data_IF_741231156144
#
_entry.id   IF_741231156144
#
_cell.length_a   1.000
_cell.length_b   1.000
_cell.length_c   1.000
_cell.angle_alpha   90.00
_cell.angle_beta   90.00
_cell.angle_gamma   90.00
#
_symmetry.space_group_name_H-M   'P 1'
#
loop_
_entity.id
_entity.type
_entity.pdbx_description
1 polymer ?
#
# COMPACT_ATOMS: atom_id res chain seq x y z
N UNK A 1 -45.95 -23.71 9.80
CA UNK A 1 -45.90 -23.08 8.17
C UNK A 1 -45.62 -21.70 8.70
N UNK A 2 -46.56 -21.10 8.59
CA UNK A 2 -46.53 -19.49 8.86
C UNK A 2 -45.66 -18.45 9.74
N UNK A 3 -45.22 -19.03 11.25
CA UNK A 3 -43.87 -18.51 11.91
C UNK A 3 -42.67 -18.49 11.28
N UNK A 4 -42.03 -19.75 10.40
CA UNK A 4 -40.77 -20.57 10.21
C UNK A 4 -40.65 -19.34 8.56
N UNK A 5 -41.78 -19.22 7.70
CA UNK A 5 -41.83 -17.88 6.97
C UNK A 5 -41.25 -16.92 7.27
N UNK A 6 -41.61 -16.06 8.12
CA UNK A 6 -41.57 -15.11 9.34
C UNK A 6 -40.12 -15.13 9.59
N UNK A 7 -39.46 -15.74 9.95
CA UNK A 7 -38.11 -15.96 10.59
C UNK A 7 -37.26 -16.14 9.40
N UNK A 8 -37.12 -16.95 8.58
CA UNK A 8 -36.94 -16.71 6.78
C UNK A 8 -36.75 -15.28 6.42
N UNK A 9 -37.70 -14.99 6.28
CA UNK A 9 -37.83 -12.95 6.03
C UNK A 9 -37.08 -12.45 6.78
N UNK A 10 -37.27 -12.29 7.99
CA UNK A 10 -36.23 -11.54 9.26
C UNK A 10 -34.78 -12.08 8.76
N UNK A 11 -34.59 -13.00 8.82
CA UNK A 11 -33.27 -13.19 8.75
C UNK A 11 -32.87 -12.82 7.56
N UNK A 12 -32.98 -13.18 6.70
CA UNK A 12 -32.68 -12.71 5.18
C UNK A 12 -32.39 -11.19 4.72
N UNK A 13 -33.80 -10.23 5.60
CA UNK A 13 -33.71 -9.01 5.60
C UNK A 13 -32.93 -8.87 6.14
N UNK A 14 -32.69 -8.91 7.52
CA UNK A 14 -30.89 -8.48 8.78
C UNK A 14 -29.64 -8.86 7.49
N UNK A 15 -29.42 -10.14 6.96
CA UNK A 15 -28.52 -10.36 6.34
C UNK A 15 -28.20 -8.79 4.96
N UNK A 16 -29.20 -8.36 4.43
CA UNK A 16 -28.99 -7.46 3.79
C UNK A 16 -28.59 -6.44 4.43
N UNK A 17 -29.87 -6.02 5.87
CA UNK A 17 -28.88 -4.91 6.62
C UNK A 17 -28.00 -4.76 6.85
N UNK A 18 -27.01 -5.95 7.12
CA UNK A 18 -25.76 -6.04 7.17
C UNK A 18 -24.70 -5.66 6.64
N UNK A 19 -25.04 -6.25 5.48
CA UNK A 19 -24.39 -6.00 3.87
C UNK A 19 -24.26 -4.31 3.72
N UNK A 20 -25.90 -3.88 4.14
CA UNK A 20 -25.47 -2.36 3.67
C UNK A 20 -24.94 -1.43 4.56
N UNK A 21 -24.80 -1.72 5.96
CA UNK A 21 -25.04 -0.77 6.85
C UNK A 21 -23.90 -1.04 7.78
N UNK A 22 -23.10 -2.15 7.76
CA UNK A 22 -21.96 -2.39 7.98
C UNK A 22 -20.83 -2.81 7.39
N UNK A 23 -20.67 -4.04 6.69
CA UNK A 23 -19.92 -4.96 5.96
C UNK A 23 -19.41 -3.43 4.73
N UNK A 24 -20.45 -2.98 3.33
CA UNK A 24 -19.60 -2.07 2.92
C UNK A 24 -19.12 -0.78 3.36
N UNK A 25 -19.40 -0.18 4.80
CA UNK A 25 -18.97 0.90 4.98
C UNK A 25 -17.36 0.84 5.41
N UNK A 26 -17.48 -0.79 6.17
CA UNK A 26 -16.23 -1.60 6.60
C UNK A 26 -14.77 -1.32 5.06
N UNK A 27 -15.92 -2.05 4.65
CA UNK A 27 -15.13 -1.96 3.08
C UNK A 27 -14.46 -0.71 2.70
N UNK A 28 -14.92 0.71 2.94
CA UNK A 28 -14.51 1.74 2.31
C UNK A 28 -13.90 2.24 2.90
N UNK A 29 -13.86 1.84 4.64
CA UNK A 29 -12.84 2.17 5.42
C UNK A 29 -11.68 1.30 4.88
N UNK A 30 -11.52 0.18 4.74
CA UNK A 30 -10.55 -0.36 4.56
C UNK A 30 -9.58 0.05 2.79
N UNK A 31 -10.57 0.22 1.68
CA UNK A 31 -9.81 1.03 1.05
C UNK A 31 -8.81 1.88 1.12
N UNK A 32 -9.88 3.26 1.87
CA UNK A 32 -9.08 4.35 2.51
C UNK A 32 -7.89 4.11 3.20
N UNK A 33 -7.91 3.39 4.05
CA UNK A 33 -6.98 2.52 5.16
C UNK A 33 -5.55 2.05 3.73
N UNK A 34 -5.83 1.36 2.78
CA UNK A 34 -5.52 1.12 1.50
C UNK A 34 -4.37 1.99 1.22
N UNK A 35 -5.16 3.10 1.28
CA UNK A 35 -5.13 4.30 0.26
C UNK A 35 -4.18 5.12 0.88
N UNK A 36 -3.94 5.06 2.33
CA UNK A 36 -3.28 5.89 3.04
C UNK A 36 -1.62 5.05 3.30
N UNK A 37 -1.72 3.59 3.13
CA UNK A 37 -0.39 2.58 3.33
C UNK A 37 -0.14 2.52 2.37
N UNK A 38 -0.42 3.09 1.33
CA UNK A 38 0.22 3.68 -0.13
C UNK A 38 0.59 4.90 -0.28
N UNK A 39 0.26 5.92 0.38
CA UNK A 39 0.95 7.25 0.42
C UNK A 39 2.12 7.01 1.54
N UNK A 40 2.21 6.71 2.54
CA UNK A 40 2.95 6.59 3.67
C UNK A 40 4.30 6.13 2.94
N UNK A 41 3.97 4.46 1.93
CA UNK A 41 5.28 3.68 1.91
C UNK A 41 5.53 4.81 0.45
N UNK A 42 5.25 5.47 -0.24
CA UNK A 42 5.46 5.83 -1.03
C UNK A 42 6.57 7.19 -0.65
N UNK A 43 5.91 7.43 0.15
CA UNK A 43 7.06 8.95 1.05
C UNK A 43 8.21 8.27 2.07
N UNK A 44 7.72 7.25 2.73
CA UNK A 44 8.88 6.26 2.81
C UNK A 44 10.53 5.79 1.80
N UNK A 45 9.67 5.29 0.66
CA UNK A 45 10.46 5.40 -0.57
C UNK A 45 11.47 6.15 -0.81
N UNK A 46 10.69 7.61 -0.87
CA UNK A 46 11.56 8.56 -1.56
C UNK A 46 12.57 9.05 -0.38
N UNK A 47 12.19 8.98 0.36
CA UNK A 47 13.28 9.31 1.96
C UNK A 47 14.26 8.23 1.91
N UNK A 48 13.91 7.51 1.93
CA UNK A 48 14.93 5.84 1.63
C UNK A 48 15.84 6.41 0.46
N UNK A 49 15.47 6.70 -1.05
CA UNK A 49 16.29 7.26 -1.78
C UNK A 49 17.10 8.24 -1.73
N UNK A 50 16.54 9.25 -1.01
CA UNK A 50 17.50 10.60 -0.49
C UNK A 50 18.55 10.05 0.37
N UNK A 51 18.42 9.53 1.47
CA UNK A 51 19.02 8.03 2.06
C UNK A 51 20.06 7.92 2.09
N UNK A 52 19.89 6.77 1.22
CA UNK A 52 20.76 5.72 0.56
C UNK A 52 21.74 6.54 -0.86
N UNK A 53 20.98 7.49 -1.12
CA UNK A 53 21.76 8.70 -2.16
C UNK A 53 22.62 9.31 -1.50
N UNK A 54 22.93 9.50 -0.21
CA UNK A 54 24.08 10.65 0.52
C UNK A 54 24.98 9.31 1.05
N UNK A 55 24.66 8.28 1.12
CA UNK A 55 25.40 7.15 1.78
C UNK A 55 26.05 6.65 0.90
N UNK A 56 25.96 6.50 -0.50
CA UNK A 56 26.62 6.39 -1.82
C UNK A 56 27.63 7.15 -1.85
N UNK A 57 26.95 8.28 -1.75
CA UNK A 57 28.23 9.50 -2.20
C UNK A 57 29.31 9.81 -1.26
N UNK A 58 29.13 9.00 0.13
CA UNK A 58 30.20 8.56 1.24
C UNK A 58 31.14 7.99 0.63
N UNK A 59 30.38 6.63 0.31
CA UNK A 59 31.07 5.20 -0.10
C UNK A 59 31.92 6.29 -1.09
N UNK A 60 31.55 7.08 -2.35
CA UNK A 60 31.91 7.33 -3.56
C UNK A 60 33.41 7.93 -2.94
N UNK A 61 33.25 8.87 -2.06
CA UNK A 61 34.42 9.65 -1.00
C UNK A 61 35.20 8.53 -0.32
N UNK A 62 34.77 7.55 0.08
CA UNK A 62 35.79 6.57 0.86
C UNK A 62 36.44 5.61 -0.16
N UNK A 63 36.13 5.32 -0.88
CA UNK A 63 36.75 4.66 -2.54
C UNK A 63 38.01 5.57 -2.60
N UNK A 64 38.48 6.84 -2.76
CA UNK A 64 39.33 7.76 -3.28
C UNK A 64 40.31 7.74 -1.70
N UNK A 65 40.37 6.91 -0.92
CA UNK A 65 41.07 7.16 0.45
C UNK A 65 41.58 5.84 0.36
N UNK A 66 43.03 6.06 0.68
CA UNK A 66 44.17 4.83 0.56
C UNK A 66 43.87 3.42 1.67
N UNK A 67 43.29 3.99 2.88
CA UNK A 67 42.85 3.31 4.02
C UNK A 67 41.53 2.96 4.16
N UNK A 68 40.53 3.50 3.49
CA UNK A 68 38.93 3.15 3.52
C UNK A 68 38.28 2.40 2.50
N UNK A 69 38.79 1.91 1.63
CA UNK A 69 38.32 1.57 0.21
C UNK A 69 37.37 0.19 0.35
N UNK A 70 37.87 -0.49 1.22
CA UNK A 70 36.40 -1.57 1.64
C UNK A 70 35.44 -1.16 2.24
N UNK A 71 35.93 0.34 2.80
CA UNK A 71 34.10 0.93 3.65
C UNK A 71 33.13 1.55 2.71
N UNK A 72 34.07 2.01 1.61
CA UNK A 72 33.81 2.64 0.22
C UNK A 72 33.00 1.94 -0.35
N UNK A 73 33.11 0.40 -0.69
CA UNK A 73 32.82 -0.27 -1.30
C UNK A 73 31.64 -0.57 -0.91
N UNK A 74 31.34 -1.16 0.30
CA UNK A 74 30.92 -1.80 1.44
C UNK A 74 29.29 -0.31 1.42
N UNK A 75 29.46 0.90 1.68
CA UNK A 75 28.57 1.83 1.39
C UNK A 75 27.97 1.73 0.18
N UNK A 76 28.71 1.39 -0.86
CA UNK A 76 27.77 1.61 -2.34
C UNK A 76 27.25 0.45 -2.46
N UNK A 77 27.88 -0.77 -2.05
CA UNK A 77 26.88 -2.00 -2.22
C UNK A 77 25.70 -2.19 -1.27
N UNK A 78 25.50 -1.17 -0.19
CA UNK A 78 24.68 -1.28 0.79
C UNK A 78 23.47 -0.36 -0.14
N UNK A 79 23.74 0.81 -0.80
CA UNK A 79 22.97 1.50 -1.59
C UNK A 79 22.47 1.60 -2.83
N UNK A 80 23.12 0.43 -3.58
CA UNK A 80 22.66 -0.32 -4.38
C UNK A 80 21.75 -1.46 -4.02
N UNK A 81 21.55 -1.96 -3.19
CA UNK A 81 20.65 -3.04 -2.31
C UNK A 81 20.00 -2.38 -2.55
N UNK A 82 19.34 -1.35 -1.36
CA UNK A 82 18.47 -0.76 -1.14
C UNK A 82 17.27 -0.41 -1.98
N UNK A 83 18.03 0.05 -3.18
CA UNK A 83 17.82 0.98 -4.50
C UNK A 83 16.91 -0.47 -5.51
N UNK A 84 17.49 -1.36 -5.47
CA UNK A 84 16.95 -2.77 -6.10
C UNK A 84 15.77 -3.18 -5.17
N UNK A 85 16.14 -3.08 -3.92
CA UNK A 85 14.65 -3.45 -2.99
C UNK A 85 13.92 -2.73 -3.44
N UNK A 86 14.05 -1.60 -3.48
CA UNK A 86 13.21 -0.11 -3.48
C UNK A 86 12.25 -0.23 -4.70
N UNK A 87 13.32 -1.21 -5.93
CA UNK A 87 12.77 -1.16 -7.34
C UNK A 87 11.68 -2.46 -7.00
N UNK A 88 12.19 -3.34 -6.44
CA UNK A 88 10.96 -4.54 -7.06
C UNK A 88 9.90 -4.61 -6.17
N UNK A 89 9.94 -3.59 -4.94
CA UNK A 89 8.33 -3.08 -3.98
C UNK A 89 7.35 -2.48 -4.94
N UNK A 90 8.51 -1.05 -5.45
CA UNK A 90 7.34 -0.40 -6.51
C UNK A 90 6.68 -1.14 -7.38
N UNK A 91 6.73 -2.20 -8.09
CA UNK A 91 6.30 -2.92 -9.02
C UNK A 91 5.24 -3.67 -8.28
N UNK A 92 5.22 -4.08 -6.86
CA UNK A 92 3.71 -4.67 -6.34
C UNK A 92 2.91 -3.67 -6.07
N UNK A 93 3.70 -2.65 -5.25
CA UNK A 93 2.66 -1.87 -5.52
C UNK A 93 1.62 -0.85 -6.55
N UNK A 94 2.51 -1.09 -7.68
CA UNK A 94 1.72 -0.73 -8.77
C UNK A 94 0.56 -1.24 -9.03
N UNK A 95 0.60 -2.44 -9.10
CA UNK A 95 -0.49 -3.56 -9.42
C UNK A 95 -1.85 -2.61 -8.26
N UNK A 96 -2.31 -1.62 -8.88
CA UNK A 96 -3.54 -0.80 -8.78
C UNK A 96 -4.49 -1.79 -8.78
N UNK A 97 -5.35 -2.28 -8.23
CA UNK A 97 -6.90 -2.39 -8.75
C UNK A 97 -7.21 -1.47 -9.43
N UNK A 98 -8.17 -1.84 -10.54
CA UNK A 98 -8.68 -0.67 -11.51
C UNK A 98 -10.13 -0.23 -10.95
N UNK A 99 -10.35 -0.35 -9.79
CA UNK A 99 -11.62 0.29 -9.62
C UNK A 99 -11.64 1.31 -8.97
N UNK A 100 -10.58 2.22 -9.31
CA UNK A 100 -10.33 3.53 -8.71
C UNK A 100 -11.72 4.38 -10.01
N UNK A 101 -11.76 3.79 -10.67
CA UNK A 101 -12.71 4.57 -11.82
C UNK A 101 -13.98 3.84 -12.12
N UNK A 102 -14.62 3.45 -10.92
CA UNK A 102 -15.92 3.04 -10.65
C UNK A 102 -16.66 3.42 -9.56
N UNK A 103 -16.15 4.24 -8.06
CA UNK A 103 -16.42 4.84 -7.36
C UNK A 103 -17.67 5.82 -7.44
N UNK A 104 -17.25 6.56 -9.08
CA UNK A 104 -18.81 7.61 -9.10
C UNK A 104 -19.99 6.76 -9.44
N UNK A 105 -20.36 4.77 -9.55
CA UNK A 105 -21.25 4.32 -9.94
C UNK A 105 -22.06 3.84 -9.26
N UNK A 106 -21.13 3.60 -7.62
CA UNK A 106 -22.22 3.51 -6.61
C UNK A 106 -22.73 4.31 -5.85
N UNK A 107 -22.56 5.72 -5.60
CA UNK A 107 -23.82 6.63 -5.33
C UNK A 107 -24.51 6.69 -5.93
N UNK A 108 -24.93 6.92 -7.87
CA UNK A 108 -25.77 6.80 -8.47
C UNK A 108 -26.86 5.44 -8.44
N UNK A 109 -26.49 4.71 -7.55
CA UNK A 109 -27.28 3.45 -7.96
C UNK A 109 -28.62 3.26 -6.61
N UNK A 110 -28.43 4.29 -5.59
CA UNK A 110 -29.11 4.98 -4.78
C UNK A 110 -30.09 5.87 -4.95
N UNK A 111 -30.11 6.28 -5.88
CA UNK A 111 -31.24 8.08 -6.33
C UNK A 111 -32.03 6.67 -7.30
#
# INVERSE_FOLDING_TARGET
>A
MAPEMDQFYRSTMAIYKSIMEQFNPALENLVYLGNNYLRAFHALSEAAEVYFSAIQKIGEQALQSSTSQILGEILVQMSDTQRHLNSDLEVVVSIRPQGQHRSSRWVSAQE
#
